data_IF_853504508618
#
_entry.id   IF_853504508618
#
_cell.length_a   1.000
_cell.length_b   1.000
_cell.length_c   1.000
_cell.angle_alpha   90.00
_cell.angle_beta   90.00
_cell.angle_gamma   90.00
#
_symmetry.space_group_name_H-M   'P 1'
#
loop_
_entity.id
_entity.type
_entity.pdbx_description
1 polymer ?
#
# COMPACT_ATOMS: atom_id res chain seq x y z
N UNK A 1 -46.73 12.86 6.33
CA UNK A 1 -45.33 13.18 7.06
C UNK A 1 -44.13 12.49 6.54
N UNK A 2 -43.24 13.13 5.95
CA UNK A 2 -42.10 12.54 5.86
C UNK A 2 -41.12 12.79 7.34
N UNK A 3 -40.73 11.65 8.16
CA UNK A 3 -39.88 11.63 9.26
C UNK A 3 -39.05 12.03 8.66
N UNK A 4 -37.80 13.01 8.79
CA UNK A 4 -36.55 12.92 8.59
C UNK A 4 -35.62 12.36 10.18
N UNK A 5 -34.36 11.89 9.66
CA UNK A 5 -33.91 10.69 10.40
C UNK A 5 -32.90 12.04 11.34
N UNK A 6 -33.08 11.10 12.50
CA UNK A 6 -32.43 12.54 13.95
C UNK A 6 -30.53 12.58 13.03
N UNK A 7 -30.54 13.88 13.91
CA UNK A 7 -29.10 13.77 13.73
C UNK A 7 -28.09 12.81 13.62
N UNK A 8 -27.41 11.97 13.09
CA UNK A 8 -26.49 10.62 13.07
C UNK A 8 -27.18 9.73 13.39
N UNK A 9 -28.26 9.30 12.69
CA UNK A 9 -28.60 8.16 12.48
C UNK A 9 -28.25 8.16 10.63
N UNK A 10 -28.21 7.23 10.14
CA UNK A 10 -27.66 6.62 9.08
C UNK A 10 -28.83 5.94 8.65
N UNK A 11 -29.16 6.59 7.27
CA UNK A 11 -30.23 6.03 6.58
C UNK A 11 -30.28 5.84 5.25
N UNK A 12 -30.43 4.44 4.76
CA UNK A 12 -30.07 4.43 3.13
C UNK A 12 -31.56 4.66 2.66
N UNK A 13 -31.44 5.29 1.35
CA UNK A 13 -32.69 4.99 0.66
C UNK A 13 -32.68 3.45 -0.55
N UNK A 14 -33.73 2.88 -0.50
CA UNK A 14 -33.40 1.19 -1.43
C UNK A 14 -35.32 1.51 -1.68
N UNK A 15 -35.54 1.32 -3.27
CA UNK A 15 -36.54 1.39 -3.35
C UNK A 15 -37.75 2.34 -3.23
N UNK A 16 -36.96 3.81 -2.93
CA UNK A 16 -38.36 4.91 -2.15
C UNK A 16 -38.07 4.87 -1.01
N UNK A 17 -37.92 3.65 -0.23
CA UNK A 17 -37.75 3.26 1.13
C UNK A 17 -36.75 3.59 2.04
N UNK A 18 -36.97 4.48 3.14
CA UNK A 18 -36.00 5.26 3.82
C UNK A 18 -35.48 4.01 5.20
N UNK A 19 -34.38 2.75 5.01
CA UNK A 19 -34.45 1.86 6.18
C UNK A 19 -32.99 2.67 6.69
N UNK A 20 -33.28 3.11 8.14
CA UNK A 20 -32.22 3.04 9.29
C UNK A 20 -31.54 1.89 9.77
N UNK A 21 -30.20 2.55 9.65
CA UNK A 21 -29.14 1.66 9.90
C UNK A 21 -28.74 1.92 11.20
N UNK A 22 -28.56 1.26 12.21
CA UNK A 22 -28.25 1.37 13.66
C UNK A 22 -26.86 1.13 13.74
N UNK A 23 -26.17 0.95 14.92
CA UNK A 23 -24.84 0.87 14.77
C UNK A 23 -24.59 -1.06 15.01
N UNK A 24 -25.45 -1.55 14.41
CA UNK A 24 -24.71 -3.24 14.73
C UNK A 24 -25.35 -3.59 13.33
N UNK A 25 -26.07 -2.84 12.56
CA UNK A 25 -26.72 -2.96 10.84
C UNK A 25 -25.30 -3.20 10.11
N UNK A 26 -24.95 -4.39 9.22
CA UNK A 26 -23.81 -4.54 8.20
C UNK A 26 -25.31 -4.38 6.74
N UNK A 27 -24.75 -3.77 5.85
CA UNK A 27 -25.85 -4.41 4.33
C UNK A 27 -24.58 -4.75 3.18
N UNK A 28 -25.08 -5.84 3.00
CA UNK A 28 -24.62 -6.78 2.09
C UNK A 28 -24.23 -6.43 0.62
N UNK A 29 -24.14 -6.22 -0.52
CA UNK A 29 -24.22 -6.18 -1.71
C UNK A 29 -23.68 -7.73 -2.35
N UNK A 30 -24.19 -8.12 -2.84
CA UNK A 30 -24.40 -9.80 -3.32
C UNK A 30 -24.32 -9.30 -4.92
N UNK A 31 -23.82 -9.86 -5.82
CA UNK A 31 -24.09 -9.91 -7.12
C UNK A 31 -25.08 -10.99 -7.20
N UNK A 32 -25.89 -10.57 -8.43
CA UNK A 32 -26.90 -11.65 -8.17
C UNK A 32 -26.80 -13.32 -8.91
N UNK A 33 -25.20 -13.41 -9.81
CA UNK A 33 -24.59 -14.59 -9.93
C UNK A 33 -23.22 -14.47 -9.61
N UNK A 34 -22.85 -15.49 -9.25
CA UNK A 34 -21.61 -16.10 -9.21
C UNK A 34 -20.39 -15.02 -10.07
N UNK A 35 -20.84 -15.38 -10.84
CA UNK A 35 -19.65 -15.28 -11.91
C UNK A 35 -19.89 -13.29 -12.53
N UNK A 36 -20.71 -13.02 -11.76
CA UNK A 36 -20.89 -11.33 -11.67
C UNK A 36 -19.62 -10.21 -10.91
N UNK A 37 -19.74 -9.08 -11.46
CA UNK A 37 -19.13 -8.43 -10.05
C UNK A 37 -19.97 -7.45 -9.55
N UNK A 38 -19.01 -6.79 -8.66
CA UNK A 38 -19.84 -5.10 -8.06
C UNK A 38 -18.97 -3.91 -8.50
N UNK A 39 -19.28 -2.85 -8.73
CA UNK A 39 -18.89 -1.83 -9.36
C UNK A 39 -18.79 -0.29 -8.21
N UNK A 40 -17.73 -0.09 -8.13
CA UNK A 40 -17.06 1.08 -7.51
C UNK A 40 -16.74 2.30 -7.67
N UNK A 41 -17.33 3.43 -8.44
CA UNK A 41 -16.87 4.34 -8.98
C UNK A 41 -16.29 4.57 -10.09
N UNK A 42 -17.40 3.30 -10.77
CA UNK A 42 -16.71 2.79 -12.61
C UNK A 42 -15.76 1.43 -12.29
N UNK A 43 -15.22 1.50 -11.22
CA UNK A 43 -13.97 0.16 -10.80
C UNK A 43 -15.00 -1.38 -10.46
N UNK A 44 -14.57 -2.05 -11.77
CA UNK A 44 -15.36 -3.90 -10.89
C UNK A 44 -14.06 -4.42 -10.19
N UNK A 45 -15.27 -4.89 -9.14
CA UNK A 45 -14.81 -6.01 -8.10
C UNK A 45 -15.51 -7.24 -7.90
N UNK A 46 -14.52 -8.26 -7.49
CA UNK A 46 -14.84 -9.82 -7.51
C UNK A 46 -15.51 -9.62 -6.04
N UNK A 47 -15.85 -10.63 -6.35
CA UNK A 47 -16.71 -10.94 -4.18
C UNK A 47 -18.20 -10.31 -4.18
N UNK A 48 -17.82 -10.24 -2.33
CA UNK A 48 -19.52 -9.03 -2.10
C UNK A 48 -18.91 -7.58 -1.68
N UNK A 49 -19.65 -6.72 -1.36
CA UNK A 49 -19.45 -5.63 -0.49
C UNK A 49 -20.21 -5.84 0.40
N UNK A 50 -19.53 -5.81 2.15
CA UNK A 50 -20.04 -5.46 2.99
C UNK A 50 -20.23 -3.57 3.36
N UNK A 51 -20.93 -2.58 3.77
CA UNK A 51 -21.29 -1.54 4.06
C UNK A 51 -21.25 -1.53 5.48
N UNK A 52 -20.29 -1.18 6.55
CA UNK A 52 -20.30 -1.28 7.65
C UNK A 52 -20.36 0.10 8.59
N UNK A 53 -20.87 0.04 9.54
CA UNK A 53 -20.66 1.71 10.55
C UNK A 53 -19.74 1.16 11.31
N UNK A 54 -18.92 2.10 11.54
CA UNK A 54 -17.47 2.22 12.62
C UNK A 54 -18.05 3.67 13.54
N UNK A 55 -18.82 3.45 14.30
CA UNK A 55 -18.85 4.80 15.10
C UNK A 55 -19.47 5.77 14.39
N UNK A 56 -18.87 6.72 14.09
CA UNK A 56 -18.96 7.55 13.38
C UNK A 56 -18.98 7.99 11.87
N UNK A 57 -18.20 6.96 11.49
CA UNK A 57 -17.74 6.52 9.84
C UNK A 57 -18.53 5.39 9.36
N UNK A 58 -17.85 5.45 7.77
CA UNK A 58 -18.75 4.03 6.64
C UNK A 58 -16.90 3.84 6.46
N UNK A 59 -17.36 2.31 6.46
CA UNK A 59 -16.43 1.56 5.99
C UNK A 59 -17.41 0.02 4.94
N UNK A 60 -16.59 0.57 3.35
CA UNK A 60 -16.49 -0.58 2.63
C UNK A 60 -16.08 -1.21 2.55
N UNK A 61 -16.04 -2.81 2.16
CA UNK A 61 -15.27 -3.82 2.96
C UNK A 61 -15.70 -4.80 1.35
N UNK A 62 -14.73 -5.31 0.61
CA UNK A 62 -14.59 -5.78 -0.36
C UNK A 62 -14.15 -7.37 0.46
N UNK A 63 -15.34 -7.99 0.48
CA UNK A 63 -15.10 -9.71 0.68
C UNK A 63 -14.85 -10.58 -0.62
N UNK A 64 -13.46 -10.89 -0.34
CA UNK A 64 -13.11 -12.17 -1.84
C UNK A 64 -12.54 -13.18 -1.82
N UNK A 65 -12.41 -13.95 -2.09
CA UNK A 65 -11.07 -15.54 -2.19
C UNK A 65 -9.91 -14.65 -1.86
N UNK A 66 -8.95 -15.44 -1.24
CA UNK A 66 -7.76 -14.84 -1.14
C UNK A 66 -7.17 -14.84 -2.70
N UNK A 67 -7.37 -16.03 -3.80
CA UNK A 67 -5.98 -15.99 -4.79
C UNK A 67 -7.25 -14.56 -5.79
N UNK A 68 -8.21 -14.65 -5.60
CA UNK A 68 -9.25 -13.27 -6.29
C UNK A 68 -8.42 -11.66 -5.73
N UNK A 69 -8.30 -11.71 -4.31
CA UNK A 69 -7.53 -10.59 -3.89
C UNK A 69 -6.34 -10.68 -4.75
N UNK A 70 -5.01 -11.70 -4.63
CA UNK A 70 -3.96 -11.32 -5.17
C UNK A 70 -3.90 -11.19 -7.22
N UNK A 71 -5.46 -11.60 -7.84
CA UNK A 71 -5.26 -11.18 -9.24
C UNK A 71 -4.84 -9.45 -9.26
N UNK A 72 -5.35 -9.06 -8.15
CA UNK A 72 -5.63 -7.23 -8.05
C UNK A 72 -4.54 -6.83 -7.59
N UNK A 73 -3.41 -7.32 -6.80
CA UNK A 73 -2.53 -6.96 -5.96
C UNK A 73 -1.37 -7.18 -6.80
N UNK A 74 -1.15 -8.32 -7.03
CA UNK A 74 0.15 -8.46 -8.27
C UNK A 74 0.28 -8.10 -9.31
N UNK A 75 -0.48 -7.31 -9.99
CA UNK A 75 0.08 -6.18 -10.98
C UNK A 75 0.49 -5.46 -10.89
N UNK A 76 -0.31 -4.63 -9.46
CA UNK A 76 0.16 -3.61 -8.96
C UNK A 76 1.35 -3.21 -8.30
N UNK A 77 1.91 -4.36 -8.09
CA UNK A 77 3.13 -4.50 -6.97
C UNK A 77 4.50 -4.83 -7.31
N UNK A 78 4.17 -5.66 -8.73
CA UNK A 78 4.94 -5.88 -9.73
C UNK A 78 4.44 -5.67 -11.19
N UNK A 79 4.64 -4.90 -11.47
CA UNK A 79 3.70 -4.50 -13.40
C UNK A 79 3.83 -6.10 -14.39
N UNK A 80 3.28 -6.76 -14.87
CA UNK A 80 3.55 -7.55 -15.50
C UNK A 80 4.15 -7.37 -17.10
N UNK A 81 3.66 -5.92 -17.76
CA UNK A 81 3.79 -5.28 -18.48
C UNK A 81 5.45 -4.73 -18.50
N UNK A 82 5.97 -3.93 -17.59
CA UNK A 82 7.00 -3.43 -17.40
C UNK A 82 8.06 -4.59 -17.31
N UNK A 83 7.86 -5.60 -16.45
CA UNK A 83 8.40 -6.85 -16.03
C UNK A 83 7.81 -8.54 -16.42
N UNK A 84 7.97 -8.76 -17.99
CA UNK A 84 7.14 -10.06 -18.40
C UNK A 84 8.60 -10.95 -17.99
N UNK A 85 8.59 -11.53 -16.86
CA UNK A 85 9.06 -12.13 -15.75
C UNK A 85 7.92 -12.99 -15.44
N UNK A 86 7.51 -14.55 -15.57
CA UNK A 86 6.73 -14.92 -15.33
C UNK A 86 7.28 -16.07 -13.55
N UNK A 87 8.55 -15.96 -13.61
CA UNK A 87 9.25 -16.65 -12.44
C UNK A 87 8.97 -15.15 -11.25
N UNK A 88 8.99 -13.92 -11.26
CA UNK A 88 9.14 -12.96 -11.15
C UNK A 88 7.74 -12.68 -10.46
N UNK A 89 6.61 -12.67 -11.31
CA UNK A 89 5.30 -12.53 -10.68
C UNK A 89 5.12 -13.52 -9.82
N UNK A 90 5.72 -15.02 -9.96
CA UNK A 90 5.17 -15.54 -9.03
C UNK A 90 6.03 -15.86 -7.61
N UNK A 91 7.18 -15.43 -7.64
CA UNK A 91 7.62 -15.21 -6.32
C UNK A 91 6.83 -13.70 -5.30
N UNK A 92 6.18 -12.50 -6.56
CA UNK A 92 5.65 -11.85 -6.03
C UNK A 92 4.36 -12.31 -5.84
N UNK A 93 3.60 -13.22 -6.53
CA UNK A 93 2.18 -13.86 -6.09
C UNK A 93 2.47 -14.77 -4.54
N UNK A 94 3.53 -15.35 -4.51
CA UNK A 94 3.55 -16.45 -3.32
C UNK A 94 3.98 -15.55 -2.03
N UNK A 95 5.14 -14.15 -2.15
CA UNK A 95 4.76 -13.41 -1.00
C UNK A 95 3.34 -12.44 -0.78
N UNK A 96 3.26 -11.82 -1.60
CA UNK A 96 2.06 -11.39 -1.43
C UNK A 96 0.68 -12.10 -0.60
N UNK A 97 0.50 -13.31 -1.08
CA UNK A 97 -0.15 -14.29 -0.12
C UNK A 97 0.34 -14.71 1.17
N UNK A 98 1.77 -14.51 1.31
CA UNK A 98 1.60 -14.87 2.77
C UNK A 98 1.96 -13.79 3.49
N UNK A 99 2.03 -12.55 3.06
CA UNK A 99 1.60 -11.44 3.60
C UNK A 99 0.03 -11.26 3.93
N UNK A 100 -0.81 -11.01 3.28
CA UNK A 100 -2.05 -11.67 3.15
C UNK A 100 -2.48 -11.97 4.85
N UNK A 101 -2.15 -13.38 4.72
CA UNK A 101 -2.73 -14.56 5.25
C UNK A 101 -1.76 -14.46 6.80
N UNK A 102 -0.64 -13.62 6.90
CA UNK A 102 0.14 -12.90 7.90
C UNK A 102 -0.65 -12.34 8.63
N UNK A 103 -1.03 -10.94 8.10
CA UNK A 103 -1.53 -9.96 8.44
C UNK A 103 -3.62 -9.99 8.28
N UNK A 104 -3.97 -11.18 8.19
CA UNK A 104 -5.48 -11.20 8.32
C UNK A 104 -5.92 -11.02 10.26
N UNK A 105 -6.66 -10.39 9.95
CA UNK A 105 -7.43 -9.84 11.21
C UNK A 105 -6.34 -8.62 12.16
N UNK A 106 -5.65 -7.71 10.95
CA UNK A 106 -4.68 -6.58 11.75
C UNK A 106 -5.19 -5.63 11.71
N UNK A 107 -6.80 -5.37 11.37
CA UNK A 107 -7.32 -3.62 11.38
C UNK A 107 -8.62 -4.52 12.10
N UNK A 108 -8.89 -5.56 12.83
CA UNK A 108 -10.14 -6.46 13.46
C UNK A 108 -10.78 -5.65 13.88
N UNK A 109 -9.94 -4.49 14.63
CA UNK A 109 -11.12 -3.27 15.90
C UNK A 109 -11.71 -2.42 14.66
N UNK A 110 -11.34 -2.32 13.36
CA UNK A 110 -11.91 -1.51 12.42
C UNK A 110 -13.14 -2.42 11.26
N UNK A 111 -12.72 -3.81 11.79
CA UNK A 111 -13.84 -5.04 11.14
C UNK A 111 -13.52 -5.18 9.58
N UNK A 112 -12.37 -4.78 9.47
CA UNK A 112 -11.89 -5.34 8.36
C UNK A 112 -10.45 -6.75 8.47
N UNK A 113 -9.66 -6.87 6.93
CA UNK A 113 -8.86 -7.89 7.69
C UNK A 113 -7.05 -6.57 7.20
N UNK A 114 -7.26 -6.36 5.84
CA UNK A 114 -6.62 -5.77 5.29
C UNK A 114 -6.87 -4.23 4.34
N UNK A 115 -6.22 -3.27 4.22
CA UNK A 115 -6.21 -1.70 3.47
C UNK A 115 -6.22 -1.90 1.60
N UNK A 116 -6.42 -1.48 0.86
CA UNK A 116 -6.23 -1.31 -0.50
C UNK A 116 -5.01 -0.27 -0.83
N UNK A 117 -4.44 -0.29 0.21
CA UNK A 117 -3.73 1.29 -0.08
C UNK A 117 -2.12 0.24 0.08
N UNK A 118 -0.70 1.16 0.16
CA UNK A 118 0.39 0.97 0.67
C UNK A 118 0.68 0.55 2.25
N UNK A 119 -0.42 1.25 2.70
CA UNK A 119 -0.37 0.27 4.76
C UNK A 119 -0.46 -0.85 4.99
N UNK A 120 -1.01 -1.54 3.49
CA UNK A 120 -1.30 -3.10 3.40
C UNK A 120 -0.63 -3.34 2.21
N UNK A 121 -0.96 -3.70 0.95
CA UNK A 121 -0.49 -3.68 -0.23
C UNK A 121 -1.87 -2.95 -1.05
N UNK A 122 -1.24 -2.66 -2.10
CA UNK A 122 -2.34 -2.13 -3.28
C UNK A 122 -3.07 -3.08 -4.20
N UNK A 123 -4.13 -2.84 -3.63
CA UNK A 123 -5.37 -3.45 -4.13
C UNK A 123 -6.88 -2.82 -5.30
N UNK A 124 -6.20 -3.39 -6.82
CA UNK A 124 -6.55 -2.72 -7.85
C UNK A 124 -8.04 -3.37 -8.38
N UNK A 125 -8.54 -3.93 -7.38
CA UNK A 125 -9.99 -5.20 -8.45
C UNK A 125 -9.64 -5.55 -9.27
N UNK A 126 -10.80 -5.89 -10.30
CA UNK A 126 -11.16 -6.39 -11.51
C UNK A 126 -10.50 -5.66 -13.11
N UNK A 127 -9.77 -3.98 -12.56
CA UNK A 127 -9.39 -3.42 -13.50
C UNK A 127 -7.51 -3.44 -13.95
N UNK A 128 -7.02 -3.92 -13.47
CA UNK A 128 -5.83 -4.28 -12.76
C UNK A 128 -5.21 -5.99 -13.65
N UNK A 129 -6.29 -7.24 -13.16
CA UNK A 129 -5.93 -8.24 -13.96
C UNK A 129 -5.13 -8.01 -15.45
N UNK A 130 -4.15 -8.92 -15.27
CA UNK A 130 -3.50 -9.01 -16.11
C UNK A 130 -3.33 -10.29 -16.41
N UNK A 131 -3.52 -11.38 -18.00
CA UNK A 131 -3.12 -12.73 -18.20
C UNK A 131 -2.30 -13.22 -17.09
N UNK A 132 -1.01 -12.54 -17.45
CA UNK A 132 0.75 -13.28 -17.37
C UNK A 132 0.49 -12.89 -15.57
N UNK A 133 0.51 -12.07 -14.52
CA UNK A 133 0.26 -12.26 -13.44
C UNK A 133 -1.05 -12.93 -12.38
N UNK A 134 -2.06 -12.95 -13.25
CA UNK A 134 -3.05 -13.73 -13.11
C UNK A 134 -2.73 -15.61 -13.53
N UNK A 135 -1.48 -15.59 -14.59
CA UNK A 135 -1.41 -17.17 -14.29
C UNK A 135 -0.35 -17.39 -13.38
N UNK A 136 0.49 -16.71 -13.01
CA UNK A 136 1.65 -16.81 -11.84
C UNK A 136 0.71 -16.68 -10.48
N UNK A 137 -0.42 -16.35 -10.43
CA UNK A 137 -0.93 -16.47 -9.01
C UNK A 137 -1.70 -17.86 -9.19
N UNK A 138 -2.27 -18.50 -10.32
CA UNK A 138 -3.03 -19.70 -10.44
C UNK A 138 -2.17 -21.26 -10.65
N UNK A 139 -0.50 -20.81 -10.74
CA UNK A 139 0.48 -21.69 -10.78
C UNK A 139 1.15 -21.80 -9.38
N UNK A 140 0.48 -21.03 -8.48
CA UNK A 140 1.49 -20.26 -6.95
C UNK A 140 0.15 -21.05 -6.07
N UNK A 141 -0.63 -21.20 -6.05
CA UNK A 141 -1.72 -21.26 -5.74
C UNK A 141 -1.67 -22.00 -4.54
N UNK A 142 -1.82 -21.45 -3.22
CA UNK A 142 -1.73 -22.20 -2.03
C UNK A 142 -0.28 -22.06 -1.46
N UNK A 143 0.76 -21.74 -2.36
CA UNK A 143 1.63 -21.30 -1.87
C UNK A 143 2.42 -20.71 -1.19
N UNK A 144 2.59 -20.44 0.04
CA UNK A 144 3.27 -19.60 1.30
C UNK A 144 4.84 -19.89 1.63
N UNK A 145 5.25 -18.70 1.81
CA UNK A 145 6.67 -18.85 2.84
C UNK A 145 6.58 -18.77 4.48
N UNK A 146 7.07 -19.63 4.56
CA UNK A 146 7.24 -20.42 6.38
C UNK A 146 8.44 -19.88 6.92
N UNK A 147 8.83 -20.04 8.08
CA UNK A 147 9.82 -19.77 8.54
C UNK A 147 9.64 -20.58 10.06
N UNK A 148 10.20 -21.76 10.82
CA UNK A 148 10.25 -22.44 11.45
C UNK A 148 8.43 -22.88 11.99
N UNK A 149 8.01 -23.21 11.21
CA UNK A 149 6.17 -23.66 10.84
C UNK A 149 5.59 -22.46 10.56
N UNK A 150 6.19 -21.48 10.88
CA UNK A 150 4.93 -20.20 10.92
C UNK A 150 5.28 -18.95 10.03
N UNK A 151 4.14 -18.69 9.06
CA UNK A 151 4.20 -17.74 8.05
C UNK A 151 5.23 -16.30 8.65
N UNK A 152 5.78 -16.16 7.59
CA UNK A 152 7.04 -15.15 7.87
C UNK A 152 6.27 -13.60 7.41
N UNK A 153 7.14 -12.58 7.98
CA UNK A 153 6.50 -11.43 7.30
C UNK A 153 7.04 -11.24 6.05
N UNK A 154 6.40 -11.39 5.13
CA UNK A 154 7.18 -11.49 3.81
C UNK A 154 7.10 -9.77 2.95
N UNK A 155 7.42 -8.74 3.33
CA UNK A 155 8.08 -7.45 3.33
C UNK A 155 8.74 -7.64 2.07
N UNK A 156 8.45 -6.80 0.98
CA UNK A 156 8.69 -6.03 -0.30
C UNK A 156 9.13 -4.64 -0.40
N UNK A 157 9.93 -4.56 -1.46
CA UNK A 157 10.10 -3.25 -2.10
C UNK A 157 10.13 -3.14 -3.55
N UNK A 158 9.90 -2.27 -4.29
CA UNK A 158 9.84 -1.69 -5.92
C UNK A 158 11.39 -1.83 -5.68
N UNK A 159 12.17 -1.05 -4.80
CA UNK A 159 13.57 -0.86 -5.12
C UNK A 159 14.42 -1.12 -3.86
N UNK A 160 15.64 -1.83 -4.22
CA UNK A 160 16.84 -1.84 -2.91
C UNK A 160 17.62 -1.43 -2.63
N UNK A 161 18.24 -0.38 -4.22
CA UNK A 161 19.29 0.82 -4.11
C UNK A 161 20.33 -0.17 -4.40
N UNK A 162 20.55 -1.30 -4.35
CA UNK A 162 21.66 -2.64 -4.74
C UNK A 162 22.00 -3.32 -3.19
N UNK A 163 21.05 -3.50 -2.53
CA UNK A 163 21.72 -3.98 -0.99
C UNK A 163 19.90 -3.85 -0.58
N UNK A 164 19.13 -4.94 0.27
CA UNK A 164 18.21 -5.32 0.97
C UNK A 164 18.78 -5.14 2.51
N UNK A 165 17.86 -4.50 2.96
CA UNK A 165 18.09 -4.16 4.96
C UNK A 165 18.07 -5.02 6.01
N UNK A 166 18.37 -4.93 7.01
CA UNK A 166 18.25 -5.84 8.46
C UNK A 166 16.87 -5.35 8.63
N UNK A 167 15.65 -6.14 8.80
CA UNK A 167 14.43 -5.55 9.41
C UNK A 167 14.34 -4.44 11.17
N UNK A 168 15.27 -4.69 11.51
CA UNK A 168 15.74 -3.63 12.97
C UNK A 168 15.87 -2.30 12.35
N UNK A 169 16.52 -2.55 11.30
CA UNK A 169 17.13 -1.13 11.09
C UNK A 169 16.16 -0.12 10.15
N UNK A 170 15.57 -0.42 10.05
CA UNK A 170 13.88 -0.09 9.72
C UNK A 170 13.20 -0.19 10.49
N UNK A 171 12.32 -1.39 10.98
CA UNK A 171 11.37 -1.11 11.83
C UNK A 171 11.51 -1.47 13.41
N UNK A 172 10.70 -1.20 13.88
CA UNK A 172 10.78 -1.69 15.36
C UNK A 172 10.21 -3.05 15.58
N UNK A 173 11.54 -3.69 16.51
CA UNK A 173 11.04 -5.51 16.57
C UNK A 173 12.47 -5.92 16.98
N UNK A 174 12.01 -7.19 17.03
CA UNK A 174 13.49 -8.11 17.42
C UNK A 174 13.90 -8.42 15.93
N UNK A 175 15.77 -8.33 15.61
CA UNK A 175 15.86 -9.43 14.19
C UNK A 175 15.07 -10.39 14.17
N UNK A 176 14.97 -10.58 12.95
CA UNK A 176 14.19 -11.68 11.94
C UNK A 176 15.11 -12.24 11.59
N UNK A 177 15.49 -13.69 11.28
CA UNK A 177 16.99 -14.33 10.59
C UNK A 177 16.28 -14.56 9.25
N UNK A 178 15.30 -14.43 8.96
CA UNK A 178 15.08 -14.48 7.61
C UNK A 178 14.43 -12.76 6.74
N UNK A 179 14.77 -11.99 7.29
CA UNK A 179 14.77 -10.31 6.86
C UNK A 179 16.51 -9.78 7.18
N UNK A 180 17.34 -10.29 6.54
CA UNK A 180 18.63 -10.33 6.31
C UNK A 180 19.12 -9.13 5.11
N UNK A 181 19.66 -8.26 5.37
CA UNK A 181 21.06 -7.44 4.21
C UNK A 181 21.28 -8.44 3.32
N UNK A 182 21.19 -8.80 2.10
CA UNK A 182 21.60 -9.31 0.96
C UNK A 182 21.72 -8.38 -0.08
N UNK A 183 22.44 -8.88 -1.17
CA UNK A 183 22.87 -8.26 -2.33
C UNK A 183 21.67 -7.87 -3.41
N UNK A 184 21.41 -7.33 -4.24
CA UNK A 184 20.29 -7.23 -5.17
C UNK A 184 21.38 -6.70 -6.51
N UNK A 185 21.76 -8.35 -7.11
CA UNK A 185 22.15 -8.19 -8.29
C UNK A 185 22.16 -7.59 -9.27
N UNK A 186 21.12 -7.68 -9.70
CA UNK A 186 20.28 -7.22 -10.75
C UNK A 186 20.00 -5.54 -10.57
N UNK A 187 20.07 -5.08 -9.77
CA UNK A 187 19.65 -3.52 -9.16
C UNK A 187 21.04 -2.57 -9.16
N UNK A 188 22.13 -3.12 -9.05
CA UNK A 188 23.69 -2.71 -9.33
C UNK A 188 23.73 -1.86 -10.39
N UNK A 189 23.12 -0.65 -9.81
CA UNK A 189 23.72 0.58 -10.92
C UNK A 189 24.77 1.02 -11.01
N UNK A 190 25.87 1.69 -11.48
CA UNK A 190 26.83 2.65 -11.87
C UNK A 190 26.31 3.87 -10.77
N UNK A 191 25.32 4.29 -11.03
CA UNK A 191 24.85 5.49 -10.55
C UNK A 191 23.42 5.63 -10.24
N UNK A 192 23.02 5.78 -8.93
CA UNK A 192 21.47 6.31 -9.25
C UNK A 192 20.95 7.64 -9.68
N UNK A 193 20.99 7.96 -10.52
CA UNK A 193 19.92 9.53 -11.35
C UNK A 193 18.88 9.62 -10.34
N UNK A 194 19.33 10.39 -9.52
CA UNK A 194 17.95 11.44 -8.85
C UNK A 194 17.34 12.20 -9.73
N UNK A 195 16.15 12.43 -10.81
CA UNK A 195 15.73 13.29 -11.34
C UNK A 195 14.47 13.92 -10.62
N UNK A 196 15.10 14.96 -10.33
CA UNK A 196 14.12 16.20 -9.62
C UNK A 196 13.56 16.98 -10.36
N UNK A 197 12.25 16.94 -9.85
CA UNK A 197 11.23 18.28 -10.60
C UNK A 197 11.91 19.92 -10.62
N UNK A 198 12.48 19.74 -9.77
CA UNK A 198 13.58 21.35 -8.71
C UNK A 198 15.09 20.95 -9.08
N UNK A 199 15.43 21.99 -9.87
CA UNK A 199 16.55 22.48 -10.03
C UNK A 199 17.24 23.22 -8.81
N UNK A 200 17.45 22.62 -7.87
CA UNK A 200 18.71 23.37 -6.74
C UNK A 200 19.89 23.41 -7.06
N UNK A 201 20.10 24.61 -6.07
CA UNK A 201 21.89 25.54 -6.51
C UNK A 201 22.38 24.17 -5.75
N UNK A 202 23.71 24.01 -6.00
CA UNK A 202 24.23 23.76 -4.81
C UNK A 202 24.41 24.04 -3.16
N UNK A 203 24.21 23.58 -2.43
CA UNK A 203 24.36 23.57 -0.80
C UNK A 203 25.62 23.80 -0.49
N UNK A 204 26.71 24.75 -0.46
CA UNK A 204 27.84 24.51 0.54
C UNK A 204 27.54 24.71 1.69
N UNK A 205 27.89 23.55 2.81
CA UNK A 205 28.37 23.50 3.70
C UNK A 205 30.34 23.97 4.37
N UNK A 206 30.50 24.64 4.91
CA UNK A 206 31.92 25.20 4.92
C UNK A 206 32.74 24.99 3.92
N UNK A 207 32.31 25.78 2.39
CA UNK A 207 32.82 25.19 1.07
C UNK A 207 32.93 23.43 0.73
N UNK A 208 32.18 22.84 1.70
CA UNK A 208 31.60 21.75 0.78
C UNK A 208 30.32 21.43 0.00
N UNK A 209 30.26 21.20 -0.87
CA UNK A 209 29.10 20.67 -1.40
C UNK A 209 28.27 19.78 -0.64
N UNK A 210 27.66 20.07 -0.10
CA UNK A 210 26.58 19.20 0.68
C UNK A 210 25.15 18.70 -0.15
N UNK A 211 24.70 18.97 -1.53
CA UNK A 211 23.78 18.84 -1.87
C UNK A 211 23.15 16.78 -2.73
N UNK A 212 24.97 16.21 -2.51
CA UNK A 212 24.63 14.99 -2.40
C UNK A 212 24.01 13.97 -1.55
N UNK A 213 24.36 14.76 -0.17
CA UNK A 213 23.98 14.12 1.30
C UNK A 213 22.63 14.72 1.78
N UNK A 214 21.67 15.81 1.49
CA UNK A 214 20.53 16.48 1.31
C UNK A 214 19.82 16.18 0.41
N UNK A 215 19.85 15.76 -1.21
CA UNK A 215 19.26 15.47 -2.06
C UNK A 215 18.14 14.89 -2.34
N UNK A 216 18.52 13.59 -1.72
CA UNK A 216 17.16 12.76 -1.12
C UNK A 216 15.78 13.34 -0.61
N UNK A 217 17.00 14.33 0.51
CA UNK A 217 15.24 14.92 1.32
C UNK A 217 15.00 16.02 0.93
N UNK A 218 15.63 16.71 -0.09
CA UNK A 218 15.16 17.86 -0.53
C UNK A 218 14.09 17.21 -2.29
N UNK A 219 14.48 16.08 -2.56
CA UNK A 219 13.82 15.60 -3.60
C UNK A 219 12.22 15.09 -3.01
N UNK A 220 12.17 14.41 -1.40
CA UNK A 220 10.66 14.07 -1.53
C UNK A 220 9.94 15.48 -0.91
N UNK A 221 10.57 16.47 -1.05
CA UNK A 221 9.80 17.94 -1.25
C UNK A 221 9.55 18.40 0.65
N UNK A 222 10.16 17.30 1.45
CA UNK A 222 10.66 17.81 3.16
C UNK A 222 10.87 19.02 3.54
N UNK A 223 11.95 19.41 2.93
CA UNK A 223 12.20 21.26 2.91
C UNK A 223 12.52 21.46 1.25
N UNK A 224 11.78 22.86 2.03
CA UNK A 224 11.78 23.88 0.07
C UNK A 224 12.85 24.58 0.93
N UNK A 225 13.81 24.97 -0.90
CA UNK A 225 14.81 25.65 -0.47
C UNK A 225 13.94 27.20 -1.17
N UNK A 226 14.01 27.97 0.10
CA UNK A 226 13.63 29.33 -0.54
C UNK A 226 14.47 30.10 -1.58
N UNK A 227 14.06 31.03 -2.53
CA UNK A 227 14.40 31.40 -3.70
C UNK A 227 15.67 32.33 -3.52
N UNK A 228 16.67 32.40 -2.07
CA UNK A 228 18.05 33.00 -1.91
C UNK A 228 18.56 32.17 -0.96
N UNK A 229 19.90 31.89 -1.58
CA UNK A 229 20.73 31.74 -0.93
C UNK A 229 20.88 31.07 0.70
N UNK A 230 20.72 30.15 1.54
CA UNK A 230 21.12 30.14 2.98
C UNK A 230 22.56 30.18 3.08
N UNK A 231 22.95 30.58 3.54
CA UNK A 231 24.13 30.80 4.55
C UNK A 231 24.09 30.41 5.90
N UNK A 232 24.54 28.77 6.08
CA UNK A 232 24.74 27.95 7.05
C UNK A 232 25.42 28.49 8.30
N UNK A 233 26.75 28.95 8.03
CA UNK A 233 27.65 29.71 8.54
C UNK A 233 27.28 30.36 9.89
N UNK A 234 26.53 31.01 9.73
CA UNK A 234 25.63 31.70 10.79
C UNK A 234 24.78 31.04 11.96
N UNK A 235 24.95 31.24 13.21
CA UNK A 235 24.06 30.98 14.42
C UNK A 235 22.49 31.37 13.57
N UNK A 236 21.45 30.56 13.28
CA UNK A 236 20.30 30.69 13.08
C UNK A 236 19.72 31.42 14.66
N UNK A 237 18.89 32.75 14.05
CA UNK A 237 18.08 33.30 15.42
C UNK A 237 16.98 32.55 16.16
N UNK A 238 16.72 32.07 17.28
CA UNK A 238 15.37 31.78 17.56
C UNK A 238 14.04 32.25 17.56
N UNK A 239 14.13 32.97 16.26
CA UNK A 239 13.06 33.33 16.29
C UNK A 239 12.47 33.05 14.31
N UNK A 240 13.26 32.39 14.17
CA UNK A 240 13.55 31.65 12.48
C UNK A 240 13.10 30.36 12.80
N UNK A 241 12.83 29.32 14.04
CA UNK A 241 12.60 28.38 14.23
C UNK A 241 11.20 28.04 14.10
N UNK A 242 10.46 29.49 14.26
CA UNK A 242 9.02 28.84 14.21
C UNK A 242 8.31 29.33 13.10
N UNK A 243 7.99 29.01 11.76
CA UNK A 243 7.24 28.84 10.92
C UNK A 243 6.94 27.72 9.84
#
# INVERSE_FOLDING_TARGET
MVSFPEPGQLVLQIDHHLVSLDGKSDIYFIPAFQQSYLSLNGKPYRGIFVLKRNGHSLSLVNILNLEDYLRGVVPLELSPVTFNALEALKAQAVAARTYALKNIGRNKQLDFDLTDTQSSQVYGGMSVEHPLSNKAVEETAGEVIVYRGELIDALYTSTCGGMTEDSENVFSGKPLPYLRATTCFYEKQPEWNLETAFNYPSVEIKGRDVLPEVAPILSLGIFQTADTAYDFSQPVKAEEIIS
#
